data_IF_442302973464
#
_entry.id   IF_442302973464
#
_cell.length_a   1.000
_cell.length_b   1.000
_cell.length_c   1.000
_cell.angle_alpha   90.00
_cell.angle_beta   90.00
_cell.angle_gamma   90.00
#
_symmetry.space_group_name_H-M   'P 1'
#
loop_
_entity.id
_entity.type
_entity.pdbx_description
1 polymer ?
2 water ?
#
# COMPACT_ATOMS: atom_id res chain seq x y z
N UNK A 1 -1.37 -18.51 8.46
CA UNK A 1 -1.72 -17.24 9.06
C UNK A 1 -1.05 -16.12 8.33
N UNK A 2 -1.46 -15.95 7.06
CA UNK A 2 -0.95 -14.91 6.20
C UNK A 2 -1.91 -13.79 5.86
N UNK A 3 -1.33 -12.70 5.40
CA UNK A 3 -2.04 -11.50 5.00
C UNK A 3 -2.67 -11.66 3.63
N UNK A 4 -3.47 -10.69 3.24
CA UNK A 4 -4.04 -10.71 1.91
C UNK A 4 -2.87 -10.64 0.91
N UNK A 5 -1.84 -9.89 1.22
CA UNK A 5 -0.67 -9.78 0.34
C UNK A 5 -0.01 -11.14 0.15
N UNK A 6 0.12 -11.87 1.25
CA UNK A 6 0.72 -13.22 1.21
C UNK A 6 -0.12 -14.13 0.30
N UNK A 7 -1.44 -13.95 0.35
CA UNK A 7 -2.32 -14.72 -0.51
C UNK A 7 -2.13 -14.33 -1.98
N UNK A 8 -1.96 -13.05 -2.26
CA UNK A 8 -1.71 -12.56 -3.61
C UNK A 8 -0.39 -13.17 -4.14
N UNK A 9 0.59 -13.30 -3.25
CA UNK A 9 1.90 -13.87 -3.63
C UNK A 9 1.84 -15.33 -4.04
N UNK A 10 0.80 -16.04 -3.64
CA UNK A 10 0.66 -17.45 -3.98
C UNK A 10 -0.01 -17.66 -5.34
N UNK A 11 -0.63 -16.60 -5.89
CA UNK A 11 -1.29 -16.68 -7.20
C UNK A 11 -0.27 -16.82 -8.35
N UNK A 12 -0.75 -17.34 -9.48
CA UNK A 12 0.12 -17.44 -10.63
C UNK A 12 0.51 -16.00 -10.97
N UNK A 13 1.73 -15.76 -11.37
CA UNK A 13 2.34 -14.45 -11.62
C UNK A 13 1.49 -13.72 -12.65
N UNK A 14 0.75 -14.32 -13.56
CA UNK A 14 0.01 -13.59 -14.59
C UNK A 14 -1.03 -12.60 -14.07
N UNK A 15 -1.44 -12.73 -12.81
CA UNK A 15 -2.45 -11.83 -12.28
C UNK A 15 -1.88 -10.45 -12.13
N UNK A 16 -0.58 -10.41 -11.83
CA UNK A 16 0.07 -9.17 -11.55
C UNK A 16 -0.21 -8.09 -12.58
N UNK A 17 -0.33 -8.48 -13.83
CA UNK A 17 -0.60 -7.49 -14.86
C UNK A 17 -1.90 -6.72 -14.66
N UNK A 18 -2.87 -7.34 -14.02
CA UNK A 18 -4.17 -6.71 -13.77
C UNK A 18 -4.18 -5.61 -12.72
N UNK A 19 -3.24 -5.63 -11.80
CA UNK A 19 -3.20 -4.61 -10.76
C UNK A 19 -2.33 -3.38 -11.05
N UNK A 20 -1.62 -3.38 -12.19
CA UNK A 20 -0.74 -2.24 -12.47
C UNK A 20 -1.34 -0.84 -12.32
N UNK A 21 -2.54 -0.64 -12.88
CA UNK A 21 -3.18 0.66 -12.84
C UNK A 21 -3.75 1.07 -11.47
N UNK A 22 -3.72 0.16 -10.50
CA UNK A 22 -4.18 0.43 -9.14
C UNK A 22 -3.09 1.05 -8.26
N UNK A 23 -1.88 1.19 -8.82
CA UNK A 23 -0.76 1.80 -8.12
C UNK A 23 -0.35 3.03 -8.88
N UNK A 24 -0.24 4.15 -8.18
CA UNK A 24 0.18 5.39 -8.79
C UNK A 24 0.95 6.18 -7.71
N UNK A 25 1.15 7.47 -7.91
CA UNK A 25 1.92 8.29 -6.94
C UNK A 25 1.29 8.22 -5.54
N UNK A 26 0.05 7.84 -5.38
CA UNK A 26 -0.77 8.07 -4.19
C UNK A 26 -0.47 6.79 -3.41
N UNK A 27 -0.06 5.75 -4.12
CA UNK A 27 0.19 4.47 -3.49
C UNK A 27 1.07 3.54 -4.33
N UNK A 28 2.38 3.44 -3.97
CA UNK A 28 3.31 2.57 -4.69
C UNK A 28 3.40 1.15 -4.07
N UNK A 29 3.75 0.16 -4.88
CA UNK A 29 3.84 -1.21 -4.43
C UNK A 29 4.85 -1.43 -3.29
N UNK A 30 5.88 -0.58 -3.21
CA UNK A 30 6.87 -0.72 -2.13
C UNK A 30 6.15 -0.67 -0.80
N UNK A 31 5.20 0.28 -0.69
CA UNK A 31 4.42 0.43 0.53
C UNK A 31 3.48 -0.77 0.73
N UNK A 32 2.81 -1.19 -0.34
CA UNK A 32 1.89 -2.34 -0.27
C UNK A 32 2.61 -3.58 0.29
N UNK A 33 3.85 -3.78 -0.15
CA UNK A 33 4.63 -4.92 0.26
C UNK A 33 5.27 -4.83 1.63
N UNK A 34 6.04 -3.79 1.87
CA UNK A 34 6.78 -3.66 3.14
C UNK A 34 5.86 -3.44 4.34
N UNK A 35 4.74 -2.79 4.08
CA UNK A 35 3.76 -2.50 5.12
C UNK A 35 2.42 -3.20 4.87
N UNK A 36 2.47 -4.39 4.30
CA UNK A 36 1.25 -5.14 3.97
C UNK A 36 0.30 -5.28 5.17
N UNK A 37 0.83 -5.71 6.33
CA UNK A 37 -0.03 -5.90 7.50
C UNK A 37 -0.63 -4.58 8.01
N UNK A 38 0.18 -3.52 7.99
CA UNK A 38 -0.31 -2.24 8.46
C UNK A 38 -1.40 -1.73 7.50
N UNK A 39 -1.11 -1.79 6.20
CA UNK A 39 -2.06 -1.38 5.17
C UNK A 39 -3.40 -2.13 5.36
N UNK A 40 -3.32 -3.42 5.59
CA UNK A 40 -4.52 -4.25 5.75
C UNK A 40 -5.27 -4.03 7.06
N UNK A 41 -4.71 -3.26 7.94
CA UNK A 41 -5.32 -2.99 9.26
C UNK A 41 -6.21 -1.74 9.30
N UNK A 42 -5.97 -0.81 8.39
CA UNK A 42 -6.71 0.44 8.38
C UNK A 42 -8.02 0.39 7.60
N UNK A 43 -8.97 1.23 8.00
CA UNK A 43 -10.26 1.27 7.33
C UNK A 43 -10.23 2.37 6.27
N UNK A 44 -9.59 2.06 5.14
CA UNK A 44 -9.43 3.03 4.05
C UNK A 44 -10.73 3.47 3.43
N UNK A 45 -11.65 2.52 3.41
CA UNK A 45 -12.96 2.70 2.83
C UNK A 45 -13.72 3.83 3.57
N UNK A 46 -13.73 3.80 4.90
CA UNK A 46 -14.35 4.87 5.67
C UNK A 46 -13.53 6.19 5.56
N UNK A 47 -12.19 6.10 5.57
CA UNK A 47 -11.33 7.28 5.46
C UNK A 47 -11.51 8.01 4.12
N UNK A 48 -11.91 7.25 3.12
CA UNK A 48 -12.11 7.83 1.75
C UNK A 48 -13.28 8.82 1.77
N UNK A 49 -14.19 8.65 2.68
CA UNK A 49 -15.17 9.82 2.85
C UNK A 49 -15.03 10.71 4.05
N UNK A 50 -13.89 10.68 4.73
CA UNK A 50 -13.70 11.47 5.95
C UNK A 50 -12.33 12.12 5.97
N UNK A 51 -12.33 13.44 5.74
CA UNK A 51 -11.13 14.28 5.76
C UNK A 51 -10.18 14.04 6.95
N UNK A 52 -10.72 14.19 8.15
CA UNK A 52 -9.95 13.99 9.36
C UNK A 52 -9.34 12.59 9.43
N UNK A 53 -10.15 11.57 9.16
CA UNK A 53 -9.65 10.21 9.20
C UNK A 53 -8.57 10.00 8.15
N UNK A 54 -8.79 10.47 6.93
CA UNK A 54 -7.82 10.27 5.87
C UNK A 54 -6.49 10.91 6.23
N UNK A 55 -6.54 12.08 6.87
CA UNK A 55 -5.33 12.78 7.26
C UNK A 55 -4.58 11.98 8.31
N UNK A 56 -5.30 11.51 9.32
CA UNK A 56 -4.70 10.68 10.38
C UNK A 56 -4.03 9.43 9.78
N UNK A 57 -4.73 8.75 8.87
CA UNK A 57 -4.14 7.55 8.27
C UNK A 57 -2.84 7.82 7.49
N UNK A 58 -2.84 8.93 6.74
CA UNK A 58 -1.66 9.30 5.95
C UNK A 58 -0.52 9.70 6.89
N UNK A 59 -0.81 10.47 7.95
CA UNK A 59 0.20 10.80 8.96
C UNK A 59 0.82 9.50 9.53
N UNK A 60 -0.01 8.52 9.83
CA UNK A 60 0.48 7.26 10.40
C UNK A 60 1.23 6.43 9.39
N UNK A 61 0.82 6.50 8.13
CA UNK A 61 1.51 5.81 7.04
C UNK A 61 2.96 6.40 6.97
N UNK A 62 3.07 7.71 7.03
CA UNK A 62 4.38 8.38 7.00
C UNK A 62 5.27 7.97 8.16
N UNK A 63 4.65 7.74 9.34
CA UNK A 63 5.40 7.32 10.51
C UNK A 63 5.92 5.88 10.28
N UNK A 64 5.08 5.00 9.74
CA UNK A 64 5.50 3.62 9.44
C UNK A 64 6.58 3.60 8.35
N UNK A 65 6.41 4.47 7.36
CA UNK A 65 7.40 4.58 6.29
C UNK A 65 8.79 4.92 6.88
N UNK A 66 8.85 5.84 7.85
CA UNK A 66 10.12 6.18 8.49
C UNK A 66 10.73 4.99 9.22
N UNK A 67 9.91 4.18 9.90
CA UNK A 67 10.40 2.97 10.56
C UNK A 67 10.99 2.01 9.53
N UNK A 68 10.34 1.90 8.38
CA UNK A 68 10.80 1.02 7.31
C UNK A 68 12.14 1.55 6.83
N UNK A 69 12.25 2.87 6.67
CA UNK A 69 13.51 3.48 6.22
C UNK A 69 14.65 3.19 7.21
N UNK A 70 14.36 3.20 8.50
CA UNK A 70 15.38 2.87 9.48
C UNK A 70 15.83 1.43 9.34
N UNK A 71 14.89 0.52 9.06
CA UNK A 71 15.20 -0.88 8.90
C UNK A 71 16.05 -1.18 7.66
N UNK A 72 15.61 -0.67 6.50
CA UNK A 72 16.39 -0.92 5.29
C UNK A 72 17.75 -0.20 5.33
N UNK A 73 17.85 0.88 6.10
CA UNK A 73 19.14 1.56 6.24
C UNK A 73 20.08 0.63 7.01
N UNK A 74 19.61 0.04 8.10
CA UNK A 74 20.39 -0.88 8.91
C UNK A 74 20.77 -2.09 8.07
N UNK A 75 19.86 -2.54 7.21
CA UNK A 75 20.10 -3.68 6.35
C UNK A 75 20.96 -3.28 5.15
N UNK A 76 21.17 -1.99 4.96
CA UNK A 76 21.94 -1.48 3.82
C UNK A 76 21.33 -1.93 2.49
N UNK A 77 20.01 -1.94 2.38
CA UNK A 77 19.37 -2.31 1.13
C UNK A 77 19.29 -1.02 0.31
N UNK A 78 20.31 -0.79 -0.52
CA UNK A 78 20.39 0.46 -1.27
C UNK A 78 19.15 0.84 -2.10
N UNK A 79 18.68 -0.10 -2.88
CA UNK A 79 17.53 0.12 -3.73
C UNK A 79 16.32 0.58 -2.94
N UNK A 80 16.04 -0.10 -1.84
CA UNK A 80 14.86 0.28 -1.05
C UNK A 80 15.03 1.61 -0.34
N UNK A 81 16.22 1.89 0.17
CA UNK A 81 16.43 3.18 0.82
C UNK A 81 16.18 4.29 -0.20
N UNK A 82 16.80 4.11 -1.37
CA UNK A 82 16.68 5.08 -2.45
C UNK A 82 15.21 5.29 -2.87
N UNK A 83 14.51 4.19 -3.15
CA UNK A 83 13.10 4.25 -3.57
C UNK A 83 12.20 4.79 -2.47
N UNK A 84 12.38 4.34 -1.26
CA UNK A 84 11.54 4.83 -0.15
C UNK A 84 11.66 6.32 0.12
N UNK A 85 12.86 6.88 0.05
CA UNK A 85 12.99 8.32 0.26
C UNK A 85 12.27 9.14 -0.82
N UNK A 86 12.27 8.66 -2.06
CA UNK A 86 11.57 9.36 -3.13
C UNK A 86 10.04 9.25 -2.90
N UNK A 87 9.62 8.08 -2.44
CA UNK A 87 8.20 7.84 -2.13
C UNK A 87 7.78 8.77 -0.99
N UNK A 88 8.60 8.86 0.05
CA UNK A 88 8.31 9.77 1.17
C UNK A 88 8.05 11.21 0.69
N UNK A 89 8.88 11.74 -0.20
CA UNK A 89 8.68 13.10 -0.74
C UNK A 89 7.32 13.20 -1.43
N UNK A 90 6.96 12.21 -2.24
CA UNK A 90 5.67 12.24 -2.94
C UNK A 90 4.53 12.21 -1.95
N UNK A 91 4.62 11.32 -0.97
CA UNK A 91 3.57 11.20 0.05
C UNK A 91 3.41 12.45 0.92
N UNK A 92 4.52 13.14 1.18
CA UNK A 92 4.49 14.39 1.93
C UNK A 92 3.65 15.40 1.18
N UNK A 93 3.80 15.38 -0.14
CA UNK A 93 3.02 16.27 -0.99
C UNK A 93 1.53 15.90 -0.96
N UNK A 94 1.22 14.61 -0.89
CA UNK A 94 -0.17 14.17 -0.80
C UNK A 94 -0.74 14.62 0.55
N UNK A 95 0.03 14.54 1.62
CA UNK A 95 -0.42 15.02 2.93
C UNK A 95 -0.86 16.52 2.86
N UNK A 96 -0.12 17.34 2.16
CA UNK A 96 -0.44 18.74 2.05
C UNK A 96 -1.51 18.99 1.00
N UNK A 97 -1.80 17.99 0.19
CA UNK A 97 -2.80 18.16 -0.84
C UNK A 97 -4.15 17.52 -0.58
N UNK A 98 -4.27 16.24 -0.92
CA UNK A 98 -5.54 15.51 -0.81
C UNK A 98 -5.40 14.12 -0.18
N UNK A 99 -5.35 14.02 1.18
CA UNK A 99 -5.23 12.70 1.81
C UNK A 99 -6.38 11.74 1.50
N UNK A 100 -7.59 12.28 1.31
CA UNK A 100 -8.76 11.43 1.02
C UNK A 100 -8.55 10.63 -0.24
N UNK A 101 -7.92 11.27 -1.24
CA UNK A 101 -7.69 10.56 -2.48
C UNK A 101 -6.74 9.37 -2.33
N UNK A 102 -5.73 9.51 -1.46
CA UNK A 102 -4.83 8.40 -1.17
C UNK A 102 -5.70 7.22 -0.60
N UNK A 103 -6.64 7.54 0.30
CA UNK A 103 -7.49 6.51 0.91
C UNK A 103 -8.31 5.82 -0.18
N UNK A 104 -8.79 6.58 -1.15
CA UNK A 104 -9.58 6.05 -2.27
C UNK A 104 -8.72 5.04 -3.03
N UNK A 105 -7.52 5.44 -3.40
CA UNK A 105 -6.65 4.55 -4.15
C UNK A 105 -6.33 3.26 -3.40
N UNK A 106 -5.97 3.38 -2.11
CA UNK A 106 -5.66 2.16 -1.35
C UNK A 106 -6.91 1.25 -1.21
N UNK A 107 -8.04 1.88 -0.95
CA UNK A 107 -9.31 1.14 -0.81
C UNK A 107 -9.58 0.36 -2.09
N UNK A 108 -9.44 0.99 -3.26
CA UNK A 108 -9.67 0.32 -4.55
C UNK A 108 -8.68 -0.82 -4.77
N UNK A 109 -7.44 -0.57 -4.44
CA UNK A 109 -6.41 -1.57 -4.62
C UNK A 109 -6.71 -2.85 -3.81
N UNK A 110 -7.05 -2.67 -2.54
CA UNK A 110 -7.35 -3.82 -1.69
C UNK A 110 -8.61 -4.58 -2.16
N UNK A 111 -9.62 -3.85 -2.64
CA UNK A 111 -10.83 -4.51 -3.11
C UNK A 111 -10.53 -5.26 -4.41
N UNK A 112 -9.70 -4.68 -5.25
CA UNK A 112 -9.31 -5.33 -6.50
C UNK A 112 -8.61 -6.69 -6.22
N UNK A 113 -7.76 -6.71 -5.18
CA UNK A 113 -7.10 -7.95 -4.80
C UNK A 113 -8.14 -8.97 -4.34
N UNK A 114 -9.14 -8.53 -3.56
CA UNK A 114 -10.21 -9.46 -3.12
C UNK A 114 -10.92 -10.06 -4.35
N UNK A 115 -11.19 -9.23 -5.35
CA UNK A 115 -11.84 -9.70 -6.58
C UNK A 115 -10.96 -10.77 -7.27
N UNK A 116 -9.68 -10.43 -7.43
CA UNK A 116 -8.74 -11.32 -8.07
C UNK A 116 -8.55 -12.64 -7.30
N UNK A 117 -8.47 -12.54 -5.98
CA UNK A 117 -8.31 -13.75 -5.17
C UNK A 117 -9.51 -14.70 -5.33
N UNK A 118 -10.70 -14.13 -5.40
CA UNK A 118 -11.94 -14.89 -5.53
C UNK A 118 -12.03 -15.50 -6.92
N UNK A 119 -11.50 -14.80 -7.91
CA UNK A 119 -11.55 -15.27 -9.29
C UNK A 119 -10.53 -16.33 -9.63
N UNK A 120 -9.41 -16.32 -8.91
CA UNK A 120 -8.31 -17.24 -9.14
C UNK A 120 -8.77 -18.70 -9.15
N UNK A 121 -8.35 -19.45 -10.15
CA UNK A 121 -8.67 -20.86 -10.19
C UNK A 121 -7.85 -21.62 -9.17
N UNK A 122 -8.54 -22.41 -8.33
CA UNK A 122 -7.91 -23.23 -7.28
C UNK A 122 -8.64 -24.59 -7.20
N UNK A 123 -7.89 -25.69 -7.16
CA UNK A 123 -8.54 -27.00 -7.10
C UNK A 123 -9.10 -27.30 -5.71
N UNK A 124 -10.25 -27.97 -5.67
CA UNK A 124 -10.85 -28.37 -4.41
C UNK A 124 -10.20 -29.67 -3.99
#
# INVERSE_FOLDING_TARGET
>A
GGSQWNQVQQLEIKFLEQVDQFYDDNFPMEIRHLLAQWIETQDWEVASNNETMATILLQNLLIQLDEQLGRVSKEKNLLLIHNLKRIRKVLQGKFHGNPMHVAVVISNCLREERRILAAANMPI
#
